data_IF_481984155886
#
_entry.id   IF_481984155886
#
_cell.length_a   1.000
_cell.length_b   1.000
_cell.length_c   1.000
_cell.angle_alpha   90.00
_cell.angle_beta   90.00
_cell.angle_gamma   90.00
#
_symmetry.space_group_name_H-M   'P 1'
#
loop_
_entity.id
_entity.type
_entity.pdbx_description
1 polymer ?
#
# COMPACT_ATOMS: atom_id res chain seq x y z
N UNK A 1 7.23 0.44 -5.80
CA UNK A 1 5.99 -0.53 -5.03
C UNK A 1 6.02 -1.33 -4.71
N UNK A 2 5.47 -1.66 -3.37
CA UNK A 2 5.48 -2.92 -3.06
C UNK A 2 3.51 -2.86 -2.15
N UNK A 3 2.86 -4.08 -2.33
CA UNK A 3 1.56 -4.22 -2.35
C UNK A 3 2.08 -5.51 -1.23
N UNK A 4 0.76 -5.60 -0.74
CA UNK A 4 0.17 -6.79 0.53
C UNK A 4 -1.19 -7.37 -0.56
N UNK A 5 -1.08 -9.20 -0.63
CA UNK A 5 -2.36 -9.63 -0.88
C UNK A 5 -3.64 -9.67 0.33
N UNK A 6 -4.56 -9.31 0.25
CA UNK A 6 -5.72 -9.28 0.85
C UNK A 6 -6.07 -10.25 1.00
N UNK A 7 -5.90 -11.18 0.28
CA UNK A 7 -6.51 -12.88 0.67
C UNK A 7 -5.56 -13.56 1.43
N UNK A 8 -4.31 -13.38 1.16
CA UNK A 8 -3.19 -14.53 2.03
C UNK A 8 -3.02 -13.01 3.61
N UNK A 9 -3.21 -11.94 3.43
CA UNK A 9 -2.77 -11.36 5.02
C UNK A 9 -3.48 -12.08 5.50
N UNK A 10 -2.75 -12.60 6.70
CA UNK A 10 -3.85 -13.28 7.91
C UNK A 10 -4.10 -12.00 9.22
N UNK A 11 -3.90 -10.36 8.99
CA UNK A 11 -3.60 -9.92 9.94
C UNK A 11 -2.54 -9.71 11.18
N UNK A 12 -1.64 -10.40 11.14
CA UNK A 12 -0.78 -10.60 12.68
C UNK A 12 -0.02 -9.19 12.45
N UNK A 13 -0.18 -7.95 11.98
CA UNK A 13 0.56 -7.00 12.49
C UNK A 13 2.19 -6.76 12.60
N UNK A 14 2.68 -7.89 12.41
CA UNK A 14 4.27 -8.06 12.52
C UNK A 14 4.92 -6.87 11.09
N UNK A 15 4.15 -6.63 10.32
CA UNK A 15 4.58 -5.51 8.96
C UNK A 15 4.85 -4.56 9.49
N UNK A 16 3.84 -3.74 10.23
CA UNK A 16 3.55 -2.48 10.54
C UNK A 16 5.03 -1.85 11.18
N UNK A 17 5.34 -1.98 12.32
CA UNK A 17 6.28 -1.87 13.36
C UNK A 17 8.01 -1.99 11.90
N UNK A 18 7.58 -3.09 11.39
CA UNK A 18 9.09 -3.10 10.92
C UNK A 18 8.90 -1.90 9.27
N UNK A 19 7.76 -1.09 8.62
CA UNK A 19 8.40 -0.61 7.87
C UNK A 19 8.58 1.04 8.55
N UNK A 20 10.19 1.71 7.81
CA UNK A 20 10.75 2.60 8.39
C UNK A 20 10.38 4.26 8.12
N UNK A 21 8.84 4.11 7.79
CA UNK A 21 8.12 4.87 7.18
C UNK A 21 6.63 4.61 7.47
N UNK A 22 6.05 4.34 8.19
CA UNK A 22 5.14 3.57 8.65
C UNK A 22 3.62 3.75 7.35
N UNK A 23 4.27 3.13 6.18
CA UNK A 23 3.13 3.04 5.06
C UNK A 23 2.32 2.43 4.48
N UNK A 24 2.00 1.40 6.52
CA UNK A 24 1.31 -0.39 6.70
C UNK A 24 0.22 0.38 7.19
N UNK A 25 -0.86 0.06 6.83
CA UNK A 25 -2.30 0.32 7.56
C UNK A 25 -2.89 -1.24 7.91
N UNK A 26 -3.84 -1.66 8.99
CA UNK A 26 -4.41 -2.53 8.84
C UNK A 26 -5.33 -2.04 8.21
N UNK A 27 -6.34 -3.81 7.54
CA UNK A 27 -7.15 -4.02 6.80
C UNK A 27 -8.47 -3.18 7.37
N UNK A 28 -8.50 -3.36 9.54
CA UNK A 28 -9.47 -2.49 9.84
C UNK A 28 -9.69 -0.86 9.84
N UNK A 29 -8.47 -0.20 9.13
CA UNK A 29 -8.57 0.90 8.68
C UNK A 29 -9.01 1.42 7.61
N UNK A 30 -9.48 0.31 6.94
CA UNK A 30 -10.26 1.05 5.52
C UNK A 30 -11.62 -0.17 5.12
N UNK A 31 -11.37 -1.08 6.24
CA UNK A 31 -13.00 -1.60 6.15
C UNK A 31 -14.30 -0.86 5.66
N UNK A 32 -14.67 0.36 6.67
CA UNK A 32 -15.71 1.26 6.68
C UNK A 32 -16.09 2.35 4.95
N UNK A 33 -14.34 2.44 5.08
CA UNK A 33 -14.12 2.99 3.65
C UNK A 33 -15.04 2.43 2.25
N UNK A 34 -14.22 1.27 2.45
CA UNK A 34 -14.47 0.25 1.24
C UNK A 34 -15.95 0.26 1.01
N UNK A 35 -17.07 0.12 2.10
CA UNK A 35 -18.15 -0.20 1.91
C UNK A 35 -18.92 0.92 1.62
N UNK A 36 -18.33 2.12 2.19
CA UNK A 36 -19.21 3.39 1.28
C UNK A 36 -18.47 4.05 -0.13
N UNK A 37 -20.04 4.81 -0.43
CA UNK A 37 -19.55 5.23 -2.19
C UNK A 37 -18.65 6.63 -2.00
N UNK A 38 -18.01 6.54 -3.17
CA UNK A 38 -16.66 7.66 -3.45
C UNK A 38 -17.17 9.01 -3.24
N UNK A 39 -18.42 9.39 -3.59
CA UNK A 39 -19.10 10.75 -3.00
C UNK A 39 -18.82 11.46 -1.85
N UNK A 40 -19.27 9.77 -0.30
CA UNK A 40 -19.09 10.13 0.51
C UNK A 40 -17.81 10.41 1.39
N UNK A 41 -16.69 9.98 1.07
CA UNK A 41 -15.29 9.47 0.92
C UNK A 41 -14.62 11.07 0.98
N UNK A 42 -14.25 11.53 2.25
CA UNK A 42 -12.67 12.45 1.98
C UNK A 42 -11.45 12.35 1.35
N UNK A 43 -11.08 12.93 0.72
CA UNK A 43 -9.58 12.91 0.06
C UNK A 43 -8.53 12.14 0.63
N UNK A 44 -8.70 12.04 1.66
CA UNK A 44 -7.44 10.76 2.69
C UNK A 44 -8.53 9.38 2.34
N UNK A 45 -9.65 9.17 2.73
CA UNK A 45 -9.99 8.28 3.05
C UNK A 45 -10.05 7.30 1.31
N UNK A 46 -10.40 8.57 0.11
CA UNK A 46 -10.23 8.10 -1.32
C UNK A 46 -8.71 7.36 -1.73
N UNK A 47 -8.18 8.07 -0.92
CA UNK A 47 -6.37 7.79 -0.89
C UNK A 47 -6.01 5.80 -0.63
N UNK A 48 -6.93 6.10 0.41
CA UNK A 48 -6.71 5.00 1.21
C UNK A 48 -7.38 3.54 0.34
N UNK A 49 -8.60 3.56 0.34
CA UNK A 49 -9.44 3.13 -0.94
C UNK A 49 -8.76 2.66 -2.35
N UNK A 50 -8.21 3.85 -2.78
CA UNK A 50 -7.06 3.94 -4.16
C UNK A 50 -6.15 2.41 -3.80
N UNK A 51 -5.56 2.91 -2.74
CA UNK A 51 -4.19 1.95 -2.42
C UNK A 51 -4.35 0.48 -1.98
N UNK A 52 -5.73 0.25 -1.10
CA UNK A 52 -6.29 -0.78 -1.02
C UNK A 52 -6.47 -1.73 -2.85
N UNK A 53 -7.44 -0.76 -3.40
CA UNK A 53 -7.60 -1.65 -4.63
C UNK A 53 -6.19 -1.61 -5.40
N UNK A 54 -5.23 -0.79 -5.48
CA UNK A 54 -3.60 -1.33 -5.81
C UNK A 54 -3.09 -2.57 -5.30
N UNK A 55 -3.35 -2.85 -4.38
CA UNK A 55 -2.63 -3.96 -3.75
C UNK A 55 -3.68 -5.17 -3.67
N UNK A 56 -5.11 -5.17 -3.58
CA UNK A 56 -5.47 -6.54 -4.34
C UNK A 56 -5.46 -6.58 -5.84
N UNK A 57 -5.17 -5.38 -6.70
CA UNK A 57 -5.08 -6.06 -7.72
C UNK A 57 -3.36 -6.27 -8.32
N UNK A 58 -2.84 -5.50 -7.82
CA UNK A 58 -1.02 -5.60 -8.53
C UNK A 58 -0.46 -6.97 -7.10
N UNK A 59 -1.15 -7.56 -6.26
CA UNK A 59 -0.60 -8.58 -5.67
C UNK A 59 -0.92 -9.85 -6.37
N UNK A 60 -1.73 -9.69 -7.30
CA UNK A 60 -1.88 -10.87 -8.36
C UNK A 60 -1.10 -11.02 -9.44
N UNK A 61 -0.52 -9.91 -9.83
CA UNK A 61 0.11 -9.76 -11.35
C UNK A 61 1.59 -9.60 -11.03
N UNK A 62 2.23 -8.87 -9.89
CA UNK A 62 3.21 -8.76 -9.31
C UNK A 62 4.36 -10.24 -8.86
N UNK A 63 5.71 -10.04 -8.74
CA UNK A 63 6.30 -11.18 -8.73
C UNK A 63 5.92 -11.37 -6.84
N UNK A 64 6.07 -12.48 -6.37
CA UNK A 64 6.43 -12.30 -4.61
C UNK A 64 7.69 -12.15 -4.05
N UNK A 65 7.83 -11.35 -3.23
CA UNK A 65 8.79 -11.18 -2.55
C UNK A 65 9.33 -11.92 -0.98
N UNK A 66 9.78 -13.16 -1.30
CA UNK A 66 10.01 -13.78 -0.33
C UNK A 66 11.22 -13.49 1.22
N UNK A 67 12.28 -12.34 0.52
CA UNK A 67 13.57 -12.19 1.30
C UNK A 67 13.63 -11.03 1.18
N UNK A 68 14.04 -10.06 1.82
CA UNK A 68 14.54 -8.88 1.78
C UNK A 68 15.54 -8.44 0.91
N UNK A 69 15.26 -7.08 -0.15
CA UNK A 69 16.36 -6.61 -1.01
C UNK A 69 16.62 -5.30 -0.24
N UNK A 70 17.73 -4.61 -0.82
CA UNK A 70 18.47 -3.20 -0.69
C UNK A 70 17.25 -2.50 -1.22
N UNK A 71 17.11 -1.27 -0.23
CA UNK A 71 16.05 0.01 -0.44
C UNK A 71 16.46 0.31 -1.63
N UNK A 72 15.81 0.83 -2.38
CA UNK A 72 16.10 1.75 -3.54
C UNK A 72 17.05 3.21 -3.27
N UNK A 73 17.84 3.44 -3.76
CA UNK A 73 18.81 4.52 -4.27
C UNK A 73 18.24 5.66 -3.32
N UNK A 74 17.17 6.40 -4.04
CA UNK A 74 16.69 7.64 -3.51
C UNK A 74 15.02 7.22 -2.73
N UNK A 75 15.66 5.79 -2.12
CA UNK A 75 14.63 5.74 -0.56
C UNK A 75 14.22 6.99 0.34
N UNK A 76 15.60 7.38 0.83
CA UNK A 76 16.02 8.28 1.56
C UNK A 76 15.16 10.17 1.15
N UNK A 77 15.34 10.19 -0.05
CA UNK A 77 15.08 11.69 -1.15
C UNK A 77 12.73 11.81 -0.56
N UNK A 78 12.73 10.19 -0.86
CA UNK A 78 11.34 9.90 -1.04
C UNK A 78 10.72 9.51 0.27
N UNK A 79 11.11 9.66 1.57
CA UNK A 79 11.26 9.21 2.87
C UNK A 79 9.47 9.77 3.42
N UNK A 80 9.72 11.26 3.22
CA UNK A 80 8.60 11.78 3.38
C UNK A 80 7.96 12.87 2.33
N UNK A 81 8.17 12.34 1.34
CA UNK A 81 7.04 12.83 0.21
C UNK A 81 5.85 12.53 -0.08
N UNK A 82 4.92 13.75 0.14
CA UNK A 82 3.43 13.78 -0.03
C UNK A 82 3.55 13.29 -1.70
N UNK A 83 2.03 12.67 -1.58
CA UNK A 83 1.56 12.09 -3.12
C UNK A 83 2.45 11.24 -4.05
N UNK A 84 3.18 10.68 -3.49
CA UNK A 84 4.23 9.80 -4.12
C UNK A 84 3.10 9.03 -5.53
N UNK A 85 2.18 8.73 -5.33
CA UNK A 85 1.09 8.29 -6.35
C UNK A 85 1.39 8.43 -7.34
N UNK A 86 2.03 9.47 -8.25
CA UNK A 86 2.39 9.81 -9.28
C UNK A 86 3.21 9.22 -9.84
N UNK A 87 3.97 8.60 -9.41
CA UNK A 87 5.18 7.81 -9.62
C UNK A 87 4.58 6.21 -9.53
N UNK A 88 3.85 5.92 -9.32
CA UNK A 88 2.81 4.42 -9.19
C UNK A 88 2.82 4.51 -10.98
N UNK A 89 3.28 2.85 -11.26
CA UNK A 89 3.14 2.61 -12.59
C UNK A 89 3.32 1.03 -12.60
N UNK A 90 1.88 0.24 -13.61
CA UNK A 90 1.70 -1.03 -13.57
C UNK A 90 2.97 -1.78 -14.06
N UNK A 91 3.74 -1.30 -14.68
CA UNK A 91 4.35 -2.07 -15.05
C UNK A 91 5.85 -2.13 -14.33
N UNK A 92 6.37 -2.47 -13.56
CA UNK A 92 8.11 -2.61 -13.32
C UNK A 92 8.93 -2.61 -13.94
N UNK A 93 9.79 -1.92 -14.65
CA UNK A 93 10.18 -1.07 -15.56
C UNK A 93 11.63 -1.54 -15.07
#
# INVERSE_FOLDING_TARGET
MLVIDPEQCIDCGVCIPECPIDAIVTDDAVKDILQCQDDTLNEEQKKLKTFYNINAEFSKKWENITSRKTAMSNADKHKHEKNKIQYFSENIT
#
